data_IF_008939967564
#
_entry.id   IF_008939967564
#
_cell.length_a   1.000
_cell.length_b   1.000
_cell.length_c   1.000
_cell.angle_alpha   90.00
_cell.angle_beta   90.00
_cell.angle_gamma   90.00
#
_symmetry.space_group_name_H-M   'P 1'
#
loop_
_entity.id
_entity.type
_entity.pdbx_description
1 polymer ?
#
# COMPACT_ATOMS: atom_id res chain seq x y z
N UNK A 1 -3.84 37.82 18.64
CA UNK A 1 -5.24 37.28 18.49
C UNK A 1 -5.33 36.45 17.00
N UNK A 2 -5.95 35.08 16.95
CA UNK A 2 -6.01 34.48 16.09
C UNK A 2 -7.28 34.80 14.86
N UNK A 3 -7.52 34.87 13.63
CA UNK A 3 -8.85 35.00 12.98
C UNK A 3 -8.96 33.25 12.67
N UNK A 4 -10.13 32.88 12.97
CA UNK A 4 -10.47 31.50 12.41
C UNK A 4 -11.90 31.94 11.31
N UNK A 5 -11.97 30.51 10.78
CA UNK A 5 -13.51 31.14 9.93
C UNK A 5 -14.56 30.48 10.82
N UNK A 6 -15.95 31.22 10.32
CA UNK A 6 -17.32 30.17 10.69
C UNK A 6 -17.10 29.25 9.92
N UNK A 7 -17.28 27.88 10.57
CA UNK A 7 -18.39 26.87 9.59
C UNK A 7 -19.29 27.21 9.19
N UNK A 8 -20.62 27.61 9.07
CA UNK A 8 -21.58 27.93 9.30
C UNK A 8 -21.54 28.79 7.93
N UNK A 9 -20.89 30.24 8.26
CA UNK A 9 -20.79 31.42 7.05
C UNK A 9 -19.67 31.55 6.52
N UNK A 10 -18.43 31.51 7.13
CA UNK A 10 -17.19 31.46 6.17
C UNK A 10 -16.70 32.55 6.52
N UNK A 11 -17.83 33.43 7.13
CA UNK A 11 -16.87 34.75 7.67
C UNK A 11 -15.56 34.45 9.03
N UNK A 12 -14.22 35.24 8.65
CA UNK A 12 -13.60 35.43 9.44
C UNK A 12 -13.80 36.01 10.74
N UNK A 13 -13.72 35.34 11.62
CA UNK A 13 -13.82 35.71 12.95
C UNK A 13 -13.01 35.65 13.86
N UNK A 14 -12.88 36.22 15.03
CA UNK A 14 -11.97 35.81 16.52
C UNK A 14 -12.47 34.64 16.82
N UNK A 15 -11.23 33.89 17.16
CA UNK A 15 -10.95 32.32 17.89
C UNK A 15 -11.33 32.86 19.49
N UNK A 16 -11.69 34.14 20.38
CA UNK A 16 -12.13 34.65 21.15
C UNK A 16 -13.40 34.68 20.83
N UNK A 17 -14.39 34.55 20.07
CA UNK A 17 -15.84 35.07 19.91
C UNK A 17 -16.73 34.18 20.63
N UNK A 18 -17.53 34.79 21.25
CA UNK A 18 -18.50 33.93 22.23
C UNK A 18 -19.71 33.60 21.21
N UNK A 19 -19.78 34.20 20.22
CA UNK A 19 -20.93 33.99 19.05
C UNK A 19 -20.38 34.28 17.50
N UNK A 20 -20.21 33.79 16.55
CA UNK A 20 -20.55 34.30 15.48
C UNK A 20 -21.24 36.17 15.16
N UNK A 21 -20.12 36.39 14.55
CA UNK A 21 -21.14 38.07 14.67
C UNK A 21 -21.46 38.32 13.57
N UNK A 22 -22.10 37.14 12.22
CA UNK A 22 -22.56 37.26 11.03
C UNK A 22 -23.20 36.45 10.73
N UNK A 23 -23.72 35.04 11.24
CA UNK A 23 -24.37 34.07 11.84
C UNK A 23 -25.23 33.72 13.33
N UNK A 24 -24.61 33.98 13.97
CA UNK A 24 -25.13 34.18 15.88
C UNK A 24 -24.41 32.86 16.23
N UNK A 25 -23.40 31.61 15.49
CA UNK A 25 -23.28 30.51 15.87
C UNK A 25 -22.36 30.37 17.46
N UNK A 26 -22.65 29.66 17.66
CA UNK A 26 -22.13 30.17 19.41
C UNK A 26 -20.68 29.34 19.37
N UNK A 27 -20.00 29.93 20.57
CA UNK A 27 -18.18 29.37 20.41
C UNK A 27 -18.81 27.99 20.12
N UNK A 28 -18.95 27.23 21.19
CA UNK A 28 -18.98 25.61 21.07
C UNK A 28 -19.12 25.16 20.08
N UNK A 29 -18.93 25.77 18.40
CA UNK A 29 -19.66 25.16 17.70
C UNK A 29 -17.71 25.34 17.10
N UNK A 30 -17.51 26.38 17.06
CA UNK A 30 -16.14 26.66 16.61
C UNK A 30 -14.44 26.46 17.71
N UNK A 31 -14.98 26.62 18.81
CA UNK A 31 -14.04 26.51 19.81
C UNK A 31 -13.59 25.28 20.04
N UNK A 32 -13.92 24.47 19.53
CA UNK A 32 -13.73 22.73 18.86
C UNK A 32 -12.77 22.69 17.65
N UNK A 33 -12.97 23.51 16.54
CA UNK A 33 -11.96 23.32 15.72
C UNK A 33 -10.56 23.67 15.97
N UNK A 34 -10.15 25.35 17.03
CA UNK A 34 -9.33 25.78 17.50
C UNK A 34 -8.33 24.64 18.49
N UNK A 35 -9.26 23.54 19.54
CA UNK A 35 -8.35 22.53 19.85
C UNK A 35 -8.39 21.19 19.48
N UNK A 36 -9.03 20.98 18.15
CA UNK A 36 -8.51 19.88 17.46
C UNK A 36 -6.72 20.00 16.80
N UNK A 37 -6.09 20.71 16.88
CA UNK A 37 -5.14 20.17 16.90
C UNK A 37 -3.82 19.14 17.48
N UNK A 38 -4.70 18.63 18.57
CA UNK A 38 -3.76 17.57 19.54
C UNK A 38 -3.90 16.49 18.76
N UNK A 39 -4.83 15.92 17.93
CA UNK A 39 -4.85 14.47 17.69
C UNK A 39 -3.58 14.34 16.40
N UNK A 40 -3.06 14.99 15.66
CA UNK A 40 -2.08 14.91 15.14
C UNK A 40 -0.78 14.84 15.72
N UNK A 41 -0.40 14.82 16.84
CA UNK A 41 0.83 14.99 17.60
C UNK A 41 0.88 13.53 18.15
N UNK A 42 -0.54 12.99 18.59
CA UNK A 42 -0.71 11.27 19.48
C UNK A 42 -0.18 10.01 18.28
N UNK A 43 -0.29 10.17 17.34
CA UNK A 43 0.55 9.30 16.28
C UNK A 43 2.03 9.37 15.75
N UNK A 44 2.57 10.02 16.95
CA UNK A 44 4.18 10.23 16.31
C UNK A 44 4.82 10.34 15.08
N UNK A 45 3.23 10.62 14.07
CA UNK A 45 3.68 11.03 12.45
C UNK A 45 4.35 12.32 12.36
N UNK A 46 5.21 12.21 11.45
CA UNK A 46 5.73 13.78 10.85
C UNK A 46 4.59 13.84 9.74
N UNK A 47 3.80 15.06 10.09
CA UNK A 47 2.91 15.56 8.99
C UNK A 47 3.44 16.06 8.03
N UNK A 48 4.76 16.95 8.53
CA UNK A 48 5.50 17.54 7.76
C UNK A 48 6.29 17.05 6.59
N UNK A 49 6.12 15.78 7.02
CA UNK A 49 7.17 15.04 5.55
C UNK A 49 5.91 13.67 4.98
N UNK A 50 4.65 13.95 5.60
CA UNK A 50 4.32 13.18 4.76
C UNK A 50 3.88 13.30 3.42
N UNK A 51 4.13 14.29 2.71
CA UNK A 51 4.05 14.13 0.75
C UNK A 51 5.08 13.75 0.57
N UNK A 52 6.11 13.88 1.17
CA UNK A 52 7.45 13.10 0.38
C UNK A 52 7.22 11.47 0.80
N UNK A 53 6.46 11.32 2.08
CA UNK A 53 6.43 9.47 2.07
C UNK A 53 5.42 9.22 1.25
N UNK A 54 4.13 10.01 0.62
CA UNK A 54 3.50 9.28 -0.29
C UNK A 54 4.42 9.31 -1.15
N UNK A 55 5.07 10.24 -2.24
CA UNK A 55 6.12 10.20 -3.17
C UNK A 55 7.12 9.09 -3.26
N UNK A 56 7.55 8.76 -2.08
CA UNK A 56 8.54 7.52 -1.65
C UNK A 56 7.91 6.30 -1.95
N UNK A 57 6.49 6.11 -1.20
CA UNK A 57 5.79 4.93 -1.33
C UNK A 57 5.21 4.75 -3.04
N UNK A 58 4.56 5.71 -3.81
CA UNK A 58 4.50 5.85 -4.93
C UNK A 58 5.26 5.20 -6.00
N UNK A 59 6.80 5.96 -5.75
CA UNK A 59 7.74 4.89 -6.32
C UNK A 59 8.24 3.41 -5.76
N UNK A 60 8.49 3.21 -4.49
CA UNK A 60 8.91 1.80 -4.30
C UNK A 60 7.31 0.70 -4.27
N UNK A 61 6.22 1.68 -4.74
CA UNK A 61 5.08 0.76 -5.00
C UNK A 61 5.61 0.05 -6.75
N UNK A 62 5.42 1.46 -7.39
CA UNK A 62 5.95 1.00 -8.45
C UNK A 62 6.78 0.34 -9.07
N UNK A 63 8.03 0.41 -8.06
CA UNK A 63 8.65 -0.80 -8.53
C UNK A 63 8.87 -2.13 -8.02
N UNK A 64 8.60 -2.01 -6.73
CA UNK A 64 8.11 -3.79 -6.47
C UNK A 64 6.42 -4.48 -7.34
N UNK A 65 5.60 -3.26 -8.51
CA UNK A 65 4.80 -4.09 -8.90
C UNK A 65 5.44 -4.15 -10.68
N UNK A 66 7.03 -3.80 -10.43
CA UNK A 66 7.64 -4.48 -11.80
C UNK A 66 7.37 -5.28 -12.46
N UNK A 67 6.87 -5.71 -14.12
CA UNK A 67 6.28 -6.86 -14.42
C UNK A 67 7.75 -7.96 -14.32
N UNK A 68 9.13 -7.75 -14.17
CA UNK A 68 10.36 -8.21 -14.38
C UNK A 68 10.60 -9.34 -13.24
N UNK A 69 9.63 -9.23 -11.88
CA UNK A 69 10.14 -10.19 -10.70
C UNK A 69 8.60 -10.64 -10.19
N UNK A 70 8.65 -12.12 -9.63
CA UNK A 70 7.92 -12.27 -8.97
C UNK A 70 8.16 -11.26 -7.59
N UNK A 71 6.74 -11.11 -6.61
CA UNK A 71 6.84 -10.18 -5.20
C UNK A 71 6.86 -11.28 -4.11
N UNK A 72 7.93 -11.59 -4.00
CA UNK A 72 7.87 -12.32 -2.80
C UNK A 72 7.54 -11.54 -1.22
N UNK A 73 7.83 -12.92 -0.39
CA UNK A 73 7.08 -12.35 0.61
C UNK A 73 7.33 -11.11 1.67
N UNK A 74 8.78 -11.13 1.91
CA UNK A 74 9.90 -10.53 2.32
C UNK A 74 9.64 -8.94 1.68
N UNK A 75 9.43 -9.23 0.55
CA UNK A 75 9.29 -7.16 -0.34
C UNK A 75 8.03 -7.13 -0.28
N UNK A 76 6.87 -7.98 -0.02
CA UNK A 76 5.83 -7.16 0.47
C UNK A 76 5.43 -6.93 1.56
N UNK A 77 6.16 -7.52 2.37
CA UNK A 77 6.96 -7.20 3.90
C UNK A 77 7.38 -6.07 4.23
N UNK A 78 8.32 -6.00 3.63
CA UNK A 78 9.29 -4.41 3.63
C UNK A 78 8.29 -3.45 3.17
N UNK A 79 7.53 -3.13 2.34
CA UNK A 79 6.48 -2.46 2.03
C UNK A 79 5.36 -2.14 3.20
N UNK A 80 4.84 -3.22 3.32
CA UNK A 80 4.20 -3.05 4.68
C UNK A 80 4.32 -2.32 6.18
N UNK A 81 5.81 -3.02 6.39
CA UNK A 81 6.88 -2.39 7.14
C UNK A 81 7.29 -0.94 7.62
N UNK A 82 7.12 -0.33 6.26
CA UNK A 82 7.33 0.86 6.32
C UNK A 82 6.48 1.76 5.99
N UNK A 83 5.62 1.85 5.36
CA UNK A 83 3.96 1.75 5.00
C UNK A 83 2.80 1.86 5.91
N UNK A 84 2.89 0.46 6.62
CA UNK A 84 1.52 0.48 7.50
C UNK A 84 1.05 1.33 8.24
N UNK A 85 1.99 1.32 9.50
CA UNK A 85 1.90 2.92 10.54
C UNK A 85 1.45 4.11 9.78
N UNK A 86 1.33 4.63 8.75
CA UNK A 86 0.65 5.72 7.85
C UNK A 86 -0.71 4.73 7.45
N UNK A 87 -0.85 3.96 6.73
CA UNK A 87 -1.90 3.40 6.30
C UNK A 87 -3.02 3.66 7.76
N UNK A 88 -3.30 3.36 9.31
CA UNK A 88 -3.49 3.33 10.18
C UNK A 88 -3.90 4.50 10.33
N UNK A 89 -2.86 5.27 10.35
CA UNK A 89 -3.67 7.19 10.61
C UNK A 89 -3.69 8.17 9.50
N UNK A 90 -3.85 7.69 8.14
CA UNK A 90 -4.52 8.20 7.11
C UNK A 90 -5.80 7.70 6.74
N UNK A 91 -6.50 6.42 7.14
CA UNK A 91 -7.74 6.36 7.43
C UNK A 91 -8.54 7.38 8.03
N UNK A 92 -8.32 8.34 8.95
CA UNK A 92 -8.85 9.09 9.89
C UNK A 92 -9.42 10.20 8.64
N UNK A 93 -10.81 9.95 8.79
CA UNK A 93 -11.47 10.82 8.11
C UNK A 93 -11.28 12.55 8.31
N UNK A 94 -10.67 12.71 9.21
CA UNK A 94 -10.03 14.05 9.59
C UNK A 94 -9.14 14.62 8.91
N UNK A 95 -7.85 13.66 8.62
CA UNK A 95 -6.60 13.87 7.93
C UNK A 95 -7.04 13.95 6.29
N UNK A 96 -8.26 12.92 5.61
CA UNK A 96 -8.53 12.93 4.26
C UNK A 96 -9.35 14.47 4.26
N UNK A 97 -10.02 14.93 5.13
CA UNK A 97 -10.69 16.32 5.26
C UNK A 97 -9.69 17.32 4.81
N UNK A 98 -9.02 17.20 5.47
CA UNK A 98 -7.75 18.24 5.79
C UNK A 98 -6.73 17.98 5.57
N UNK A 99 -6.80 17.64 4.07
CA UNK A 99 -5.30 17.70 3.47
C UNK A 99 -4.53 18.82 3.04
N UNK A 100 -5.36 19.38 2.60
CA UNK A 100 -4.61 20.58 1.82
C UNK A 100 -4.24 21.72 2.95
N UNK A 101 -5.06 21.91 4.15
CA UNK A 101 -4.58 22.25 5.42
C UNK A 101 -3.37 21.61 6.08
N UNK A 102 -2.65 20.45 5.93
CA UNK A 102 -1.82 19.83 5.98
C UNK A 102 -0.57 20.03 4.77
N UNK A 103 -0.93 20.32 3.62
CA UNK A 103 -0.41 19.94 2.67
C UNK A 103 0.46 19.14 2.00
N UNK A 104 -0.66 18.11 1.89
CA UNK A 104 -0.77 17.10 1.35
C UNK A 104 -1.81 16.94 -0.30
N UNK A 105 -1.28 16.04 -1.04
CA UNK A 105 -2.24 16.24 -2.13
C UNK A 105 -2.87 14.94 -1.55
N UNK A 106 -4.21 15.33 -2.05
CA UNK A 106 -5.43 14.53 -1.89
C UNK A 106 -5.85 13.16 -3.17
N UNK A 107 -4.82 13.15 -4.06
CA UNK A 107 -5.20 12.16 -4.92
C UNK A 107 -3.66 10.88 -4.56
N UNK A 108 -2.48 11.86 -4.60
CA UNK A 108 -1.40 10.65 -3.68
C UNK A 108 -2.18 10.28 -2.76
N UNK A 109 -3.03 10.37 -1.44
CA UNK A 109 -3.39 10.40 -0.55
C UNK A 109 -4.41 8.87 -0.38
N UNK A 110 -5.52 9.42 -1.85
CA UNK A 110 -6.43 8.54 -2.00
C UNK A 110 -5.74 7.47 -2.80
N UNK A 111 -4.76 7.79 -3.63
CA UNK A 111 -4.37 6.00 -4.31
C UNK A 111 -3.50 5.59 -3.05
N UNK A 112 -2.72 5.90 -2.24
CA UNK A 112 -1.61 5.12 -1.18
C UNK A 112 -2.72 4.80 -0.39
N UNK A 113 -3.86 4.72 -0.13
CA UNK A 113 -5.13 4.61 0.95
C UNK A 113 -5.56 3.15 0.06
N UNK A 114 -6.21 3.36 -0.99
CA UNK A 114 -6.55 2.33 -1.82
C UNK A 114 -4.93 0.99 -2.17
N UNK A 115 -4.13 1.37 -2.65
CA UNK A 115 -2.85 0.68 -2.54
C UNK A 115 -2.80 -0.36 -2.14
N UNK A 116 -2.80 0.56 -0.62
CA UNK A 116 -2.13 -0.15 0.00
C UNK A 116 -3.60 -1.20 1.34
N UNK A 117 -4.86 -0.72 0.99
CA UNK A 117 -5.93 -1.97 1.06
C UNK A 117 -5.92 -3.07 0.13
N UNK A 118 -5.93 -2.93 -1.11
CA UNK A 118 -5.89 -4.00 -2.10
C UNK A 118 -4.34 -4.59 -2.33
N UNK A 119 -3.25 -4.12 -1.62
CA UNK A 119 -2.02 -4.69 -1.54
C UNK A 119 -1.62 -6.03 -1.58
N UNK A 120 -2.63 -7.05 -0.72
CA UNK A 120 -2.69 -8.19 -1.29
C UNK A 120 -3.17 -8.86 -2.03
N UNK A 121 -4.25 -8.60 -2.77
CA UNK A 121 -4.72 -9.23 -3.45
C UNK A 121 -4.33 -8.46 -4.77
N UNK A 122 -3.44 -7.50 -5.04
CA UNK A 122 -2.45 -7.10 -6.34
C UNK A 122 -1.36 -7.78 -6.21
N UNK A 123 -0.80 -7.99 -5.21
CA UNK A 123 0.39 -8.90 -5.28
C UNK A 123 -0.05 -10.63 -5.76
N UNK A 124 -1.37 -11.14 -5.14
CA UNK A 124 -1.64 -12.14 -5.99
C UNK A 124 -1.70 -12.20 -7.35
N UNK A 125 -2.16 -11.49 -7.75
CA UNK A 125 -2.44 -11.59 -9.13
C UNK A 125 -1.50 -10.97 -9.97
N UNK A 126 -0.46 -10.05 -9.45
CA UNK A 126 0.61 -9.55 -10.27
C UNK A 126 1.74 -10.91 -10.36
N UNK A 127 1.48 -11.64 -9.05
CA UNK A 127 2.23 -12.92 -9.22
C UNK A 127 1.72 -14.18 -10.23
N UNK A 128 0.30 -14.29 -10.32
CA UNK A 128 0.03 -15.33 -10.85
C UNK A 128 -0.29 -15.05 -12.53
N UNK A 129 0.43 -13.63 -13.09
CA UNK A 129 0.53 -12.98 -14.47
C UNK A 129 1.64 -13.52 -14.36
N UNK A 130 2.59 -13.12 -13.31
CA UNK A 130 4.45 -13.39 -13.44
C UNK A 130 4.46 -14.69 -13.72
N UNK A 131 4.29 -15.72 -13.20
CA UNK A 131 4.39 -17.33 -13.17
C UNK A 131 3.41 -17.64 -14.17
N UNK A 132 2.48 -17.10 -14.89
CA UNK A 132 2.06 -17.91 -16.61
C UNK A 132 2.65 -17.25 -17.51
N UNK A 133 2.91 -16.00 -17.37
CA UNK A 133 3.78 -15.68 -18.10
C UNK A 133 5.43 -16.01 -18.49
N UNK A 134 5.79 -16.41 -17.42
CA UNK A 134 7.38 -17.48 -16.95
C UNK A 134 7.19 -19.05 -17.75
N UNK A 135 6.22 -18.87 -17.56
CA UNK A 135 5.85 -20.68 -17.89
C UNK A 135 5.93 -20.85 -19.33
N UNK A 136 4.98 -19.88 -19.74
CA UNK A 136 5.06 -19.67 -21.24
C UNK A 136 6.43 -19.46 -22.18
N UNK A 137 7.11 -18.53 -21.30
CA UNK A 137 8.42 -18.03 -21.73
C UNK A 137 9.85 -18.70 -21.41
N UNK A 138 9.78 -19.83 -20.44
CA UNK A 138 10.44 -20.76 -20.41
C UNK A 138 10.23 -21.96 -20.65
N UNK A 139 9.19 -22.55 -21.35
CA UNK A 139 9.20 -23.69 -21.26
C UNK A 139 9.94 -24.57 -22.24
N UNK A 140 10.55 -23.98 -22.97
CA UNK A 140 11.49 -24.67 -23.82
C UNK A 140 12.66 -24.93 -23.13
N UNK A 141 13.10 -24.18 -22.12
CA UNK A 141 14.11 -24.03 -21.20
C UNK A 141 14.12 -25.31 -20.27
N UNK A 142 12.84 -25.31 -19.77
CA UNK A 142 12.33 -26.66 -18.96
C UNK A 142 12.93 -27.92 -19.60
N UNK A 143 11.95 -27.99 -20.48
CA UNK A 143 12.00 -29.27 -21.60
C UNK A 143 13.71 -29.59 -22.31
N UNK A 144 14.25 -28.63 -22.29
CA UNK A 144 15.31 -28.78 -22.82
C UNK A 144 17.06 -29.15 -21.42
N UNK A 145 16.77 -28.78 -20.25
CA UNK A 145 17.77 -29.03 -19.64
C UNK A 145 17.31 -29.96 -18.88
N UNK A 146 16.22 -30.98 -18.65
CA UNK A 146 16.08 -32.04 -18.20
C UNK A 146 16.22 -33.23 -18.87
N UNK A 147 15.37 -32.78 -20.01
CA UNK A 147 16.57 -33.93 -21.22
C UNK A 147 17.92 -33.85 -21.36
N UNK A 148 18.42 -33.20 -20.65
CA UNK A 148 20.16 -33.40 -21.03
C UNK A 148 20.59 -34.44 -19.67
N UNK A 149 19.71 -34.70 -18.65
CA UNK A 149 20.26 -34.99 -17.73
C UNK A 149 19.03 -36.75 -18.18
N UNK A 150 17.89 -36.95 -18.24
CA UNK A 150 17.71 -37.94 -18.73
C UNK A 150 16.30 -37.37 -19.64
N UNK A 151 16.52 -38.17 -20.96
CA UNK A 151 15.33 -38.31 -21.81
C UNK A 151 14.10 -38.11 -21.58
N UNK A 152 13.73 -39.03 -20.46
CA UNK A 152 12.76 -39.46 -19.87
C UNK A 152 11.91 -38.29 -18.86
N UNK A 153 12.47 -37.67 -18.47
CA UNK A 153 12.24 -36.50 -17.33
C UNK A 153 11.24 -35.69 -18.31
N UNK A 154 10.09 -35.60 -17.61
CA UNK A 154 9.39 -33.94 -18.21
C UNK A 154 8.52 -33.72 -16.48
N UNK A 155 8.56 -32.78 -16.43
CA UNK A 155 8.05 -31.69 -15.37
C UNK A 155 6.68 -31.44 -15.57
N UNK A 156 5.79 -32.07 -14.87
CA UNK A 156 4.31 -31.34 -15.11
C UNK A 156 3.94 -30.02 -15.28
N UNK A 157 2.67 -29.44 -15.43
CA UNK A 157 2.57 -27.97 -15.80
C UNK A 157 2.60 -27.47 -13.98
N UNK A 158 2.28 -28.32 -12.50
CA UNK A 158 2.41 -28.37 -11.36
C UNK A 158 3.63 -28.38 -10.90
N UNK A 159 4.12 -28.59 -11.31
CA UNK A 159 5.78 -28.94 -10.99
C UNK A 159 6.71 -27.92 -11.40
N UNK A 160 6.50 -27.10 -12.90
CA UNK A 160 7.06 -26.05 -13.63
C UNK A 160 6.44 -25.21 -12.68
N UNK A 161 5.29 -24.86 -12.24
CA UNK A 161 5.03 -23.58 -11.09
C UNK A 161 5.67 -23.04 -10.17
N UNK A 162 5.99 -24.48 -9.25
CA UNK A 162 6.41 -24.74 -7.84
C UNK A 162 8.21 -23.92 -8.53
N UNK A 163 8.80 -24.21 -9.62
CA UNK A 163 10.03 -24.32 -9.81
C UNK A 163 9.89 -22.51 -10.18
N UNK A 164 9.35 -22.19 -10.50
CA UNK A 164 9.11 -20.76 -11.00
C UNK A 164 9.00 -19.42 -9.98
N UNK A 165 8.04 -20.55 -8.85
CA UNK A 165 7.64 -19.89 -7.84
C UNK A 165 8.93 -19.27 -7.32
N UNK A 166 9.25 -17.86 -6.87
CA UNK A 166 10.70 -17.28 -6.57
C UNK A 166 10.13 -16.87 -5.25
N UNK A 167 9.57 -17.22 -4.15
CA UNK A 167 8.94 -16.89 -2.86
C UNK A 167 10.11 -17.50 -1.93
N UNK A 168 10.16 -16.76 -0.96
CA UNK A 168 11.19 -16.95 0.66
C UNK A 168 11.11 -17.95 0.95
N UNK A 169 9.80 -18.56 1.02
CA UNK A 169 9.16 -19.85 1.61
C UNK A 169 8.17 -20.69 0.93
N UNK A 170 8.79 -21.66 0.09
CA UNK A 170 7.90 -22.83 -0.62
C UNK A 170 7.75 -24.13 0.21
N UNK A 171 6.38 -24.43 0.12
CA UNK A 171 6.54 -26.10 0.86
C UNK A 171 5.80 -26.68 -0.17
N UNK A 172 6.40 -27.49 -1.32
CA UNK A 172 5.87 -28.34 -1.73
C UNK A 172 5.73 -29.63 -1.39
N UNK A 173 3.81 -29.72 -1.29
CA UNK A 173 3.15 -31.22 -0.78
C UNK A 173 2.47 -31.58 -2.17
N UNK A 174 3.53 -33.39 -2.05
CA UNK A 174 3.15 -34.61 -3.03
C UNK A 174 3.00 -35.79 -2.53
N UNK A 175 2.32 -36.53 -3.39
CA UNK A 175 2.35 -37.98 -2.83
C UNK A 175 3.65 -38.89 -3.08
N UNK A 176 3.92 -39.93 -2.52
CA UNK A 176 5.04 -40.77 -3.08
C UNK A 176 5.51 -41.03 -4.51
N UNK A 177 6.36 -40.68 -4.88
CA UNK A 177 6.47 -41.10 -6.60
C UNK A 177 6.00 -39.66 -7.19
N UNK A 178 5.76 -38.64 -6.44
CA UNK A 178 5.01 -37.51 -7.65
C UNK A 178 6.52 -36.26 -8.11
N UNK A 179 7.71 -37.19 -7.56
CA UNK A 179 8.68 -36.17 -8.53
C UNK A 179 9.46 -35.69 -7.87
N UNK A 180 8.79 -35.31 -6.53
CA UNK A 180 9.25 -34.18 -5.46
C UNK A 180 10.79 -33.66 -5.82
N UNK A 181 12.10 -34.61 -5.79
CA UNK A 181 13.15 -35.28 -6.08
C UNK A 181 13.65 -34.53 -7.21
N UNK A 182 12.95 -34.30 -8.17
CA UNK A 182 13.15 -33.95 -10.09
C UNK A 182 12.73 -32.85 -9.97
N UNK A 183 11.82 -31.77 -8.73
CA UNK A 183 11.48 -30.44 -8.61
C UNK A 183 12.27 -29.75 -8.25
#
# INVERSE_FOLDING_TARGET
MALIRCPECGNSISDRAEKCPHCGLPASYFSSLSKNTPHIKEAGLDYKNLQNVLISFERDHAQLFSAEHYISHRDAQRLRDTYGKYNESLTNKYVCNNAAAIRVDIDSLRRFLRQMQSLDGDITAHNTTYVDRALERDKDYFDNILKQIDPNIQLDEEQRRAVITDDDYCLLVAGAGAGKTTT
#
